data_IF_812499544397
#
_entry.id   IF_812499544397
#
_cell.length_a   1.000
_cell.length_b   1.000
_cell.length_c   1.000
_cell.angle_alpha   90.00
_cell.angle_beta   90.00
_cell.angle_gamma   90.00
#
_symmetry.space_group_name_H-M   'P 1'
#
loop_
_entity.id
_entity.type
_entity.pdbx_description
1 polymer ?
#
# COMPACT_ATOMS: atom_id res chain seq x y z
N UNK A 1 -34.85 28.25 11.88
CA UNK A 1 -33.67 28.67 12.44
C UNK A 1 -33.01 27.51 13.12
N UNK A 2 -31.81 27.14 12.77
CA UNK A 2 -30.72 27.25 13.11
C UNK A 2 -30.25 27.14 15.08
N UNK A 3 -29.21 26.75 15.26
CA UNK A 3 -28.22 25.61 14.94
C UNK A 3 -28.35 24.61 16.04
N UNK A 4 -27.48 23.35 15.73
CA UNK A 4 -26.19 22.76 15.16
C UNK A 4 -24.80 23.02 16.11
N UNK A 5 -24.85 21.63 16.05
CA UNK A 5 -23.30 21.36 16.33
C UNK A 5 -22.33 20.56 18.09
N UNK A 6 -22.72 19.41 17.54
CA UNK A 6 -22.03 18.60 18.70
C UNK A 6 -20.66 17.83 18.38
N UNK A 7 -19.61 19.00 18.11
CA UNK A 7 -18.51 18.47 17.45
C UNK A 7 -17.17 18.24 18.57
N UNK A 8 -17.24 17.08 19.38
CA UNK A 8 -15.80 16.80 20.02
C UNK A 8 -14.70 16.70 18.75
N UNK A 9 -14.49 18.03 19.17
CA UNK A 9 -12.72 18.34 18.15
C UNK A 9 -11.66 17.45 19.19
N UNK A 10 -11.17 15.63 18.99
CA UNK A 10 -10.08 15.87 19.77
C UNK A 10 -9.29 16.42 19.47
N UNK A 11 -8.39 17.41 20.16
CA UNK A 11 -7.19 18.13 20.57
C UNK A 11 -6.17 17.71 20.95
N UNK A 12 -5.61 16.89 19.56
CA UNK A 12 -4.03 15.81 20.16
C UNK A 12 -2.63 17.36 20.33
N UNK A 13 -2.36 17.20 21.79
CA UNK A 13 -1.50 17.98 22.24
C UNK A 13 -0.30 17.17 21.56
N UNK A 14 1.08 17.81 21.42
CA UNK A 14 2.07 16.27 21.01
C UNK A 14 2.95 16.90 22.67
N UNK A 15 2.51 15.24 23.32
CA UNK A 15 3.60 15.19 24.39
C UNK A 15 5.08 14.51 23.94
N UNK A 16 6.07 15.59 24.14
CA UNK A 16 7.38 15.37 23.77
C UNK A 16 7.56 16.18 24.50
N UNK A 17 9.19 15.72 25.34
CA UNK A 17 9.65 16.23 26.59
C UNK A 17 10.59 17.50 26.14
N UNK A 18 10.72 18.00 26.82
CA UNK A 18 11.57 19.49 26.00
C UNK A 18 12.79 19.40 25.85
N UNK A 19 13.86 20.03 25.27
CA UNK A 19 14.76 20.97 25.01
C UNK A 19 15.26 21.60 23.90
N UNK A 20 14.24 22.52 23.11
CA UNK A 20 14.95 24.20 22.53
C UNK A 20 13.71 24.74 21.56
N UNK A 21 13.82 25.82 21.80
CA UNK A 21 13.29 26.55 21.26
C UNK A 21 13.14 26.55 19.96
N UNK A 22 12.20 25.35 19.02
CA UNK A 22 11.80 25.45 17.47
C UNK A 22 10.18 25.47 17.90
N UNK A 23 9.49 26.35 17.39
CA UNK A 23 7.82 26.68 17.03
C UNK A 23 7.55 25.60 16.64
N UNK A 24 6.92 24.45 17.26
CA UNK A 24 6.22 23.14 16.82
C UNK A 24 5.00 23.56 15.84
N UNK A 25 5.52 23.65 14.42
CA UNK A 25 4.24 24.18 13.36
C UNK A 25 3.10 23.13 13.41
N UNK A 26 2.37 23.56 13.32
CA UNK A 26 1.19 22.60 12.83
C UNK A 26 1.17 22.11 11.73
N UNK A 27 1.06 20.91 11.49
CA UNK A 27 1.17 20.11 10.56
C UNK A 27 -0.58 20.18 10.04
N UNK A 28 -0.78 20.63 8.97
CA UNK A 28 -2.23 21.05 8.66
C UNK A 28 -2.41 19.53 8.07
N UNK A 29 -3.43 18.83 8.08
CA UNK A 29 -3.92 17.97 7.22
C UNK A 29 -5.39 18.46 6.10
N UNK A 30 -4.77 17.74 4.93
CA UNK A 30 -5.49 18.30 3.86
C UNK A 30 -5.43 17.53 2.51
N UNK A 31 -5.75 17.69 1.21
CA UNK A 31 -5.95 16.95 0.49
C UNK A 31 -4.78 17.94 -0.64
N UNK A 32 -4.71 16.80 -1.79
CA UNK A 32 -3.45 17.83 -2.73
C UNK A 32 -3.68 17.10 -3.86
N UNK A 33 -3.44 17.35 -4.81
CA UNK A 33 -3.89 16.85 -6.12
C UNK A 33 -2.76 17.22 -7.26
N UNK A 34 -2.14 16.00 -8.13
CA UNK A 34 -1.51 15.97 -9.04
C UNK A 34 -2.22 15.56 -10.21
N UNK A 35 -1.93 16.29 -11.60
CA UNK A 35 -2.64 16.04 -12.90
C UNK A 35 -1.72 16.38 -14.09
N UNK A 36 -1.74 15.82 -14.70
CA UNK A 36 -1.52 16.01 -16.15
C UNK A 36 -2.68 15.54 -17.21
N UNK A 37 -3.28 16.27 -18.02
CA UNK A 37 -4.09 16.26 -18.94
C UNK A 37 -5.54 15.40 -18.55
N UNK A 38 -6.48 14.21 -18.68
CA UNK A 38 -7.20 13.64 -18.30
C UNK A 38 -6.64 12.48 -17.08
N UNK A 39 -5.45 12.78 -16.97
CA UNK A 39 -4.79 11.65 -15.55
C UNK A 39 -5.02 12.71 -14.62
N UNK A 40 -5.31 12.26 -13.01
CA UNK A 40 -5.32 13.00 -11.87
C UNK A 40 -4.98 12.00 -10.85
N UNK A 41 -4.62 12.71 -9.89
CA UNK A 41 -4.09 11.62 -8.72
C UNK A 41 -4.07 12.68 -7.29
N UNK A 42 -5.50 12.12 -6.58
CA UNK A 42 -5.61 13.05 -5.34
C UNK A 42 -4.94 12.10 -3.87
N UNK A 43 -4.35 13.35 -3.12
CA UNK A 43 -4.27 12.67 -1.96
C UNK A 43 -4.19 12.93 -0.74
N UNK A 44 -4.13 12.32 0.05
CA UNK A 44 -4.04 13.23 1.65
C UNK A 44 -2.74 13.07 2.11
N UNK A 45 -2.81 14.02 3.29
CA UNK A 45 -0.63 13.73 3.69
C UNK A 45 -1.32 13.23 5.37
N UNK A 46 -2.59 12.63 5.68
CA UNK A 46 -2.95 11.33 5.97
C UNK A 46 -2.29 10.30 5.99
N UNK A 47 -1.45 9.23 6.31
CA UNK A 47 -0.61 8.64 5.89
C UNK A 47 -0.04 7.90 4.09
N UNK A 48 0.34 9.49 4.13
CA UNK A 48 0.41 9.53 2.80
C UNK A 48 -0.19 9.13 1.42
N UNK A 49 -1.40 9.22 1.69
CA UNK A 49 -2.55 7.66 1.19
C UNK A 49 -3.15 8.35 -0.16
N UNK A 50 -2.89 7.86 -1.21
CA UNK A 50 -3.67 7.91 -2.49
C UNK A 50 -5.27 7.99 -1.99
N UNK A 51 -6.03 9.01 -2.52
CA UNK A 51 -7.75 8.85 -1.95
C UNK A 51 -8.63 8.90 -3.72
N UNK A 52 -7.95 9.20 -4.70
CA UNK A 52 -8.41 8.88 -5.91
C UNK A 52 -7.24 9.38 -7.21
N UNK A 53 -8.04 8.09 -8.21
CA UNK A 53 -7.30 8.14 -9.53
C UNK A 53 -7.91 8.20 -10.53
N UNK A 54 -7.94 8.91 -11.35
CA UNK A 54 -8.84 9.25 -12.63
C UNK A 54 -8.37 9.39 -14.06
N UNK A 55 -9.21 8.56 -14.56
CA UNK A 55 -8.37 8.06 -16.46
C UNK A 55 -9.28 8.01 -16.87
N UNK A 56 -9.33 8.09 -18.26
CA UNK A 56 -10.00 7.60 -19.22
C UNK A 56 -10.78 6.34 -18.98
N UNK A 57 -11.72 5.55 -19.96
CA UNK A 57 -11.75 4.12 -20.43
C UNK A 57 -11.40 4.27 -21.83
N UNK A 58 -11.63 3.15 -22.42
CA UNK A 58 -11.66 2.82 -23.92
C UNK A 58 -12.70 3.78 -25.02
N UNK A 59 -13.83 4.51 -24.32
CA UNK A 59 -14.19 5.58 -24.90
C UNK A 59 -14.55 7.52 -24.48
N UNK A 60 -13.04 7.22 -23.63
CA UNK A 60 -13.16 8.50 -23.24
C UNK A 60 -13.56 9.00 -22.19
N UNK A 61 -14.06 8.09 -21.53
CA UNK A 61 -15.33 8.10 -20.03
C UNK A 61 -14.24 8.15 -19.04
N UNK A 62 -13.87 9.81 -17.96
CA UNK A 62 -13.45 9.29 -16.47
C UNK A 62 -13.87 8.72 -15.86
N UNK A 63 -13.06 8.05 -15.15
CA UNK A 63 -13.76 7.06 -13.66
C UNK A 63 -12.42 7.03 -13.13
N UNK A 64 -12.83 7.36 -11.22
CA UNK A 64 -11.91 7.50 -10.27
C UNK A 64 -11.64 5.76 -9.93
N UNK A 65 -10.92 4.83 -10.42
CA UNK A 65 -10.47 3.63 -9.99
C UNK A 65 -9.99 3.09 -8.74
N UNK A 66 -9.91 3.57 -8.12
CA UNK A 66 -9.56 3.59 -6.38
C UNK A 66 -10.39 3.58 -5.64
N UNK A 67 -10.69 2.63 -4.55
CA UNK A 67 -11.34 2.42 -3.01
C UNK A 67 -10.85 3.99 -2.57
N UNK A 68 -11.83 4.90 -1.41
CA UNK A 68 -11.61 5.80 -0.89
C UNK A 68 -12.64 6.23 0.19
N UNK A 69 -12.38 7.26 0.77
CA UNK A 69 -13.37 8.23 1.34
C UNK A 69 -13.39 9.57 0.98
N UNK A 70 -14.37 9.90 0.99
CA UNK A 70 -14.22 11.82 0.83
C UNK A 70 -14.13 12.66 2.03
N UNK A 71 -13.88 12.04 2.93
CA UNK A 71 -13.64 12.60 4.13
C UNK A 71 -12.30 12.17 4.84
N UNK A 72 -11.01 13.58 5.35
CA UNK A 72 -9.85 12.63 5.64
C UNK A 72 -10.30 12.23 7.47
N UNK A 73 -11.29 12.61 8.12
CA UNK A 73 -11.87 12.24 9.52
C UNK A 73 -12.29 10.43 9.41
N UNK A 74 -12.58 9.96 7.93
CA UNK A 74 -12.97 8.73 8.02
C UNK A 74 -11.60 7.77 7.58
N UNK A 75 -10.41 8.49 7.02
CA UNK A 75 -9.30 7.95 6.92
C UNK A 75 -8.56 7.91 8.02
N UNK A 76 -8.71 8.36 8.97
CA UNK A 76 -8.46 8.51 10.53
C UNK A 76 -8.77 7.00 11.59
N UNK A 77 -9.77 6.96 11.22
CA UNK A 77 -10.62 5.67 11.62
C UNK A 77 -10.39 4.20 10.92
N UNK A 78 -10.11 4.50 9.81
CA UNK A 78 -9.97 3.47 8.77
C UNK A 78 -9.01 2.37 9.52
N UNK A 79 -10.06 0.82 9.36
CA UNK A 79 -9.03 -0.45 8.98
C UNK A 79 -8.64 -0.82 8.18
N UNK A 80 -8.81 -0.36 7.19
CA UNK A 80 -8.67 -0.95 6.02
C UNK A 80 -7.55 -0.62 5.00
N UNK A 81 -7.00 0.43 5.13
CA UNK A 81 -5.86 0.81 4.56
C UNK A 81 -6.03 1.20 3.46
N UNK A 82 -7.02 1.76 2.92
CA UNK A 82 -7.37 2.19 1.63
C UNK A 82 -6.48 3.26 1.11
N UNK A 83 -5.74 2.98 0.26
CA UNK A 83 -4.62 3.84 -0.47
C UNK A 83 -3.90 4.28 0.16
N UNK A 84 -3.54 3.74 1.69
CA UNK A 84 -2.11 4.38 2.18
C UNK A 84 -0.51 3.67 2.10
N UNK A 85 -0.05 4.44 2.60
CA UNK A 85 1.69 3.94 2.69
C UNK A 85 1.83 3.20 3.90
N UNK A 86 1.44 1.94 3.59
CA UNK A 86 1.98 0.92 5.10
C UNK A 86 3.62 0.91 5.22
N UNK A 87 3.81 0.40 6.65
CA UNK A 87 5.49 0.75 7.24
C UNK A 87 4.90 1.18 8.92
N UNK A 88 6.00 0.41 9.57
CA UNK A 88 8.03 0.37 9.25
C UNK A 88 8.00 -1.11 8.22
N UNK A 89 7.16 -2.00 8.58
CA UNK A 89 7.05 -2.69 7.68
C UNK A 89 5.65 -3.57 7.28
N UNK A 90 5.73 -3.76 6.30
CA UNK A 90 4.27 -3.91 5.60
C UNK A 90 4.03 -5.24 5.73
N UNK A 91 2.63 -5.96 5.19
CA UNK A 91 2.45 -7.18 5.99
C UNK A 91 2.57 -7.21 7.41
N UNK A 92 2.69 -9.29 7.96
CA UNK A 92 2.20 -9.61 9.28
C UNK A 92 4.24 -9.99 9.37
N UNK A 93 3.86 -9.39 11.41
CA UNK A 93 4.94 -9.82 11.79
C UNK A 93 4.43 -10.56 12.91
N UNK A 94 5.00 -12.32 13.13
CA UNK A 94 4.54 -13.47 13.68
C UNK A 94 4.49 -13.30 15.25
N UNK A 95 3.73 -13.30 15.94
CA UNK A 95 3.56 -13.27 17.95
C UNK A 95 4.25 -11.76 18.01
N UNK A 96 3.71 -10.57 16.79
CA UNK A 96 4.36 -9.44 17.21
C UNK A 96 5.53 -8.97 17.99
N UNK A 97 6.87 -10.34 17.44
CA UNK A 97 8.44 -9.68 17.84
C UNK A 97 8.93 -10.27 16.95
N UNK A 98 10.20 -10.04 17.14
CA UNK A 98 11.34 -10.41 16.31
C UNK A 98 12.77 -10.63 16.81
N UNK A 99 13.90 -10.88 16.52
CA UNK A 99 15.09 -11.03 16.88
C UNK A 99 16.22 -10.35 16.13
N UNK A 100 16.84 -8.93 16.77
CA UNK A 100 17.88 -8.35 15.42
C UNK A 100 18.93 -8.23 16.24
N UNK A 101 19.90 -9.05 16.01
CA UNK A 101 21.57 -8.83 16.89
C UNK A 101 21.41 -9.49 18.11
N UNK A 102 20.88 -10.66 18.35
CA UNK A 102 20.86 -11.19 19.86
C UNK A 102 19.80 -10.38 20.55
N UNK A 103 19.34 -9.46 20.32
CA UNK A 103 18.03 -8.62 20.79
C UNK A 103 16.74 -8.89 20.46
N UNK A 104 15.44 -9.04 21.60
CA UNK A 104 14.74 -9.65 20.88
C UNK A 104 13.57 -8.23 21.16
N UNK A 105 12.66 -7.83 19.97
CA UNK A 105 11.99 -6.93 20.06
C UNK A 105 10.64 -6.89 20.32
N UNK A 106 9.57 -6.32 21.13
CA UNK A 106 8.77 -6.74 21.15
C UNK A 106 7.54 -5.49 20.33
N UNK A 107 6.60 -5.40 19.65
CA UNK A 107 6.14 -5.03 18.93
C UNK A 107 4.39 -4.78 19.13
N UNK A 108 3.91 -3.90 18.67
CA UNK A 108 2.11 -3.78 18.78
C UNK A 108 1.46 -4.64 17.87
N UNK A 109 0.91 -5.58 19.23
CA UNK A 109 -0.13 -6.78 18.69
C UNK A 109 -1.21 -6.08 18.02
N UNK A 110 -1.64 -5.69 16.41
CA UNK A 110 -3.11 -5.36 16.49
C UNK A 110 -3.51 -6.12 14.97
N UNK A 111 -3.28 -7.61 15.41
CA UNK A 111 -3.76 -8.22 14.50
C UNK A 111 -3.96 -9.61 15.41
N UNK A 112 -4.78 -9.77 16.18
CA UNK A 112 -4.04 -11.33 16.94
C UNK A 112 -2.80 -11.00 18.01
N UNK A 113 -2.16 -12.13 17.48
CA UNK A 113 -1.33 -12.16 18.24
C UNK A 113 -0.10 -11.56 17.64
N UNK A 114 -0.38 -10.69 16.12
CA UNK A 114 0.69 -10.33 15.02
C UNK A 114 0.87 -8.98 15.04
N UNK A 115 1.72 -8.47 14.46
CA UNK A 115 1.74 -7.30 13.96
C UNK A 115 1.30 -7.40 12.48
N UNK A 116 0.44 -6.42 12.18
CA UNK A 116 -0.01 -5.94 11.04
C UNK A 116 0.55 -4.55 10.44
N UNK A 117 1.04 -4.65 9.30
CA UNK A 117 1.54 -2.83 9.22
C UNK A 117 1.92 -2.27 9.36
N UNK A 118 2.86 -2.69 10.68
CA UNK A 118 3.75 -2.02 11.11
C UNK A 118 3.19 -1.00 12.57
N UNK A 119 1.82 -1.80 13.07
CA UNK A 119 1.06 -1.76 14.44
C UNK A 119 -0.20 -0.63 13.88
N UNK A 120 -0.68 -0.67 15.54
CA UNK A 120 -1.95 -0.05 16.03
C UNK A 120 -1.55 1.63 15.26
N UNK A 121 -0.50 2.42 15.73
CA UNK A 121 -0.36 3.55 14.85
C UNK A 121 0.70 3.62 13.60
N UNK A 122 0.73 2.84 12.74
CA UNK A 122 1.91 2.69 11.38
C UNK A 122 1.52 3.92 11.06
N UNK A 123 2.78 3.87 9.64
CA UNK A 123 2.78 4.40 8.83
C UNK A 123 1.40 5.28 8.08
N UNK A 124 0.59 4.76 7.77
CA UNK A 124 -0.91 4.25 7.56
C UNK A 124 -1.46 5.87 8.45
N UNK A 125 -1.22 5.45 9.63
CA UNK A 125 -1.65 6.74 10.22
C UNK A 125 -1.50 7.64 11.25
N UNK A 126 -0.75 8.21 10.56
CA UNK A 126 0.26 9.40 11.32
C UNK A 126 0.26 10.22 9.68
N UNK A 127 0.39 11.73 10.26
CA UNK A 127 0.60 12.47 9.53
C UNK A 127 2.08 13.16 8.89
N UNK A 128 2.01 12.79 7.47
CA UNK A 128 3.45 13.54 6.94
C UNK A 128 3.09 14.78 6.38
N UNK A 129 4.38 14.88 6.26
CA UNK A 129 4.82 16.53 5.93
C UNK A 129 5.12 16.39 4.47
N UNK A 130 4.27 17.30 4.01
CA UNK A 130 4.22 17.42 2.44
C UNK A 130 5.87 18.44 2.24
N UNK A 131 6.50 17.82 1.36
CA UNK A 131 7.98 18.45 1.39
C UNK A 131 8.30 19.38 0.54
N UNK A 132 7.47 19.07 -0.71
CA UNK A 132 7.19 19.27 -2.40
C UNK A 132 5.75 18.94 -3.01
N UNK A 133 5.19 19.87 -3.75
CA UNK A 133 3.44 19.56 -4.26
C UNK A 133 3.91 20.42 -5.36
N UNK A 134 3.96 19.36 -6.90
CA UNK A 134 4.53 20.13 -7.59
C UNK A 134 3.28 19.79 -8.83
N UNK A 135 1.68 20.39 -8.57
CA UNK A 135 0.54 19.96 -9.49
C UNK A 135 0.19 20.25 -10.46
N UNK A 136 0.97 20.49 -11.60
CA UNK A 136 1.15 20.48 -13.10
C UNK A 136 1.82 20.73 -13.14
N UNK A 137 2.49 20.85 -14.86
CA UNK A 137 3.49 20.62 -15.76
C UNK A 137 3.79 19.61 -16.69
N UNK A 138 4.94 19.18 -17.30
CA UNK A 138 5.54 18.42 -17.52
C UNK A 138 5.84 16.94 -16.78
N UNK A 139 6.04 16.75 -15.72
CA UNK A 139 5.89 16.14 -14.99
C UNK A 139 5.93 15.96 -13.44
N UNK A 140 4.35 16.62 -13.12
CA UNK A 140 3.46 16.69 -12.14
C UNK A 140 4.37 15.52 -10.75
N UNK A 141 4.52 16.40 -9.74
CA UNK A 141 4.68 15.00 -8.25
C UNK A 141 4.37 15.93 -7.23
N UNK A 142 4.45 15.29 -6.19
CA UNK A 142 4.28 15.61 -4.39
C UNK A 142 4.95 14.30 -4.08
N UNK A 143 5.73 14.86 -2.79
CA UNK A 143 6.98 14.19 -1.78
C UNK A 143 6.27 14.36 -0.39
N UNK A 144 5.79 13.26 0.25
CA UNK A 144 5.84 13.36 1.77
C UNK A 144 7.08 12.50 2.52
N UNK A 145 7.41 13.40 3.44
CA UNK A 145 8.14 12.46 4.43
C UNK A 145 7.57 12.47 5.86
N UNK A 146 8.13 11.35 6.65
CA UNK A 146 7.78 11.39 7.85
C UNK A 146 9.15 10.75 8.38
N UNK A 147 9.64 11.58 9.51
CA UNK A 147 10.33 10.65 10.92
C UNK A 147 9.92 10.13 11.94
N UNK A 148 10.43 8.24 11.46
CA UNK A 148 9.70 7.56 12.79
C UNK A 148 11.00 7.36 13.62
N UNK A 149 10.53 7.74 15.24
CA UNK A 149 11.43 7.45 16.17
C UNK A 149 12.03 6.10 16.58
N UNK A 150 12.89 6.23 17.54
CA UNK A 150 13.35 4.60 17.69
C UNK A 150 12.56 4.24 18.94
N UNK A 151 11.96 2.99 18.61
CA UNK A 151 10.76 2.47 19.74
C UNK A 151 9.40 2.57 19.27
N UNK A 152 9.38 3.64 17.80
CA UNK A 152 8.21 3.66 17.72
C UNK A 152 7.60 2.52 17.16
N UNK A 153 6.22 1.77 17.69
CA UNK A 153 5.46 0.78 17.33
C UNK A 153 6.37 -0.56 18.41
N UNK A 154 7.68 -0.24 18.60
CA UNK A 154 8.46 -1.30 19.04
C UNK A 154 9.94 -1.51 18.50
N UNK A 155 9.73 -0.75 17.31
CA UNK A 155 10.96 -0.89 16.36
C UNK A 155 11.94 -0.18 17.15
N UNK A 156 12.99 -0.86 16.83
CA UNK A 156 14.70 -0.02 17.19
C UNK A 156 15.12 1.38 15.80
N UNK A 157 15.64 2.11 16.35
CA UNK A 157 16.52 2.67 15.31
C UNK A 157 15.21 4.07 14.82
N UNK A 158 15.69 4.90 14.97
CA UNK A 158 15.23 6.40 13.83
C UNK A 158 15.39 5.92 12.24
N UNK A 159 14.04 6.41 11.54
CA UNK A 159 13.86 5.79 10.30
C UNK A 159 13.23 7.62 9.94
N UNK A 160 14.02 8.16 8.87
CA UNK A 160 13.76 9.28 8.05
C UNK A 160 13.12 8.68 6.65
N UNK A 161 11.97 8.61 6.51
CA UNK A 161 10.87 7.87 5.31
C UNK A 161 10.55 8.74 4.40
N UNK A 162 10.22 9.06 3.17
CA UNK A 162 9.55 10.00 2.09
C UNK A 162 8.87 8.59 0.76
N UNK A 163 7.61 8.75 0.71
CA UNK A 163 7.60 8.82 -0.53
C UNK A 163 7.00 9.53 -1.26
N UNK A 164 7.56 9.48 -2.90
CA UNK A 164 6.93 10.15 -3.99
C UNK A 164 6.20 9.63 -4.84
N UNK A 165 4.79 10.29 -4.81
CA UNK A 165 4.28 10.32 -6.39
C UNK A 165 4.98 11.22 -7.29
N UNK A 166 5.10 10.70 -8.42
CA UNK A 166 5.09 11.41 -9.83
C UNK A 166 4.49 10.99 -11.17
N UNK A 167 3.65 11.67 -11.66
CA UNK A 167 3.27 11.26 -13.40
C UNK A 167 4.06 11.45 -14.16
N UNK A 168 4.92 10.58 -14.69
CA UNK A 168 6.09 10.70 -15.43
C UNK A 168 5.62 10.70 -17.10
N UNK A 169 4.71 10.71 -17.05
CA UNK A 169 3.80 10.06 -18.57
C UNK A 169 1.90 10.59 -18.69
N UNK A 170 1.81 10.84 -19.65
CA UNK A 170 0.05 11.22 -19.56
C UNK A 170 -0.73 9.42 -19.12
N UNK A 171 -0.29 8.73 -18.69
CA UNK A 171 -1.01 7.36 -18.57
C UNK A 171 0.15 6.46 -16.85
N UNK A 172 1.16 7.20 -17.04
CA UNK A 172 2.40 6.63 -16.07
C UNK A 172 2.06 7.30 -14.39
N UNK A 173 2.20 6.59 -13.71
CA UNK A 173 2.58 6.83 -12.05
C UNK A 173 3.48 6.64 -11.44
N UNK A 174 4.70 7.30 -11.12
CA UNK A 174 5.61 6.17 -10.25
C UNK A 174 5.72 6.77 -8.93
N UNK A 175 5.11 5.39 -7.90
CA UNK A 175 6.16 5.70 -6.46
C UNK A 175 7.10 5.62 -6.20
N UNK A 176 7.48 6.06 -5.60
CA UNK A 176 9.38 5.86 -4.96
C UNK A 176 8.77 6.01 -3.14
N UNK A 177 9.20 5.07 -2.72
CA UNK A 177 9.54 4.77 -0.95
C UNK A 177 10.94 4.76 -1.02
N UNK A 178 11.26 5.48 -0.19
CA UNK A 178 12.88 5.38 0.44
C UNK A 178 12.84 5.95 1.99
N UNK A 179 13.95 5.03 2.63
CA UNK A 179 13.89 5.09 4.07
C UNK A 179 15.59 4.82 4.22
N UNK A 180 15.66 5.90 5.06
CA UNK A 180 16.88 5.49 5.68
C UNK A 180 17.03 5.73 7.63
N UNK A 181 17.95 3.93 7.86
CA UNK A 181 18.08 3.91 9.61
C UNK A 181 19.00 4.89 10.24
N UNK A 182 18.96 5.70 10.91
CA UNK A 182 20.05 6.45 11.24
C UNK A 182 20.96 6.52 12.01
N UNK A 183 20.34 5.56 13.10
CA UNK A 183 21.18 5.65 14.91
C UNK A 183 21.26 3.73 14.62
N UNK A 184 20.30 3.01 14.56
CA UNK A 184 20.61 1.71 14.75
C UNK A 184 19.59 0.85 13.27
N UNK A 185 20.27 -0.30 13.27
CA UNK A 185 19.97 -1.36 12.41
C UNK A 185 18.23 -1.92 12.54
N UNK A 186 17.47 -1.66 11.74
CA UNK A 186 16.13 -2.15 12.02
C UNK A 186 15.18 -2.66 10.21
N UNK A 187 15.03 -3.74 10.62
CA UNK A 187 13.32 -3.79 9.27
C UNK A 187 12.69 -2.88 8.79
N UNK A 188 12.81 -2.82 7.69
CA UNK A 188 12.32 -1.44 6.51
C UNK A 188 11.23 -2.98 5.49
N UNK A 189 9.90 -2.70 5.48
CA UNK A 189 9.69 -3.16 4.08
C UNK A 189 8.00 -1.61 4.09
N UNK A 190 8.17 -0.86 2.93
CA UNK A 190 6.98 0.14 2.99
C UNK A 190 6.37 -0.90 1.51
N UNK A 191 5.31 -0.34 1.55
CA UNK A 191 4.32 -0.60 0.39
C UNK A 191 3.37 0.44 0.40
N UNK A 192 2.44 0.26 -0.83
CA UNK A 192 1.13 1.26 -0.77
C UNK A 192 0.22 0.22 -1.21
N UNK A 193 -1.21 0.74 -0.47
CA UNK A 193 -2.31 -0.52 -0.40
C UNK A 193 -3.34 -0.03 -1.10
N UNK A 194 -3.25 0.60 -1.69
CA UNK A 194 -4.11 1.08 -3.11
C UNK A 194 -5.06 -0.34 -3.59
N UNK A 195 -6.81 0.02 -3.35
CA UNK A 195 -7.38 -0.66 -3.65
C UNK A 195 -8.24 -0.31 -5.72
N UNK A 196 -7.70 -0.90 -5.87
CA UNK A 196 -7.65 -0.94 -7.60
C UNK A 196 -9.34 -1.72 -7.66
N UNK A 197 -10.16 -1.16 -8.30
CA UNK A 197 -11.34 -1.40 -9.46
C UNK A 197 -11.28 -0.49 -10.51
N UNK A 198 -10.34 -0.82 -11.98
CA UNK A 198 -10.77 -0.58 -12.75
C UNK A 198 -11.70 -0.24 -13.88
N UNK A 199 -13.00 -0.67 -13.10
CA UNK A 199 -14.33 -0.35 -13.97
C UNK A 199 -14.88 1.13 -13.86
N UNK A 200 -14.27 1.36 -12.01
CA UNK A 200 -14.41 2.82 -11.01
C UNK A 200 -14.75 1.78 -9.80
N UNK A 201 -14.72 2.58 -8.65
CA UNK A 201 -14.41 2.41 -7.49
C UNK A 201 -15.96 1.93 -7.35
N UNK A 202 -16.80 2.69 -7.75
CA UNK A 202 -18.35 1.89 -7.62
C UNK A 202 -19.14 1.18 -8.45
N UNK A 203 -18.00 0.46 -9.31
CA UNK A 203 -18.68 -0.56 -10.62
C UNK A 203 -19.17 -1.52 -9.85
N UNK A 204 -18.93 -1.98 -8.88
CA UNK A 204 -19.16 -3.61 -8.00
C UNK A 204 -17.66 -4.05 -7.62
N UNK A 205 -18.20 -5.73 -7.83
CA UNK A 205 -17.17 -6.31 -7.88
C UNK A 205 -15.90 -6.63 -8.75
N UNK A 206 -14.60 -7.23 -8.45
CA UNK A 206 -13.22 -7.35 -9.82
C UNK A 206 -13.76 -8.93 -9.82
N UNK A 207 -14.94 -9.65 -9.68
CA UNK A 207 -14.59 -10.91 -10.32
C UNK A 207 -13.71 -11.33 -11.48
N UNK A 208 -15.09 -10.65 -12.31
CA UNK A 208 -15.01 -10.54 -14.28
C UNK A 208 -13.68 -9.82 -14.48
N UNK A 209 -12.77 -9.35 -13.86
CA UNK A 209 -11.31 -8.90 -14.11
C UNK A 209 -10.61 -9.91 -14.35
N UNK A 210 -9.85 -9.86 -15.64
CA UNK A 210 -8.63 -11.00 -15.50
C UNK A 210 -7.27 -10.16 -14.47
N UNK A 211 -6.16 -11.41 -14.47
CA UNK A 211 -5.17 -10.67 -14.04
C UNK A 211 -4.32 -11.70 -14.37
N UNK A 212 -3.36 -11.31 -14.33
CA UNK A 212 -1.89 -12.16 -14.61
C UNK A 212 -1.19 -11.52 -13.50
N UNK A 213 -0.36 -12.45 -13.03
CA UNK A 213 1.10 -12.55 -12.26
C UNK A 213 2.30 -12.70 -12.24
N UNK A 214 3.17 -11.77 -12.23
CA UNK A 214 4.67 -13.10 -13.27
C UNK A 214 5.58 -13.10 -11.85
N UNK A 215 4.84 -14.47 -11.06
CA UNK A 215 5.73 -14.83 -10.00
C UNK A 215 4.94 -16.36 -9.91
N UNK A 216 6.00 -17.17 -10.37
CA UNK A 216 5.34 -18.52 -10.41
C UNK A 216 5.87 -19.72 -8.71
N UNK A 217 6.18 -18.58 -7.59
CA UNK A 217 5.88 -19.30 -6.52
C UNK A 217 5.37 -18.51 -5.73
N UNK A 218 5.04 -18.87 -4.35
CA UNK A 218 4.30 -17.78 -3.04
C UNK A 218 5.04 -18.44 -2.01
N UNK A 219 5.08 -17.57 -1.39
CA UNK A 219 4.98 -17.56 0.22
C UNK A 219 3.66 -18.54 0.79
N UNK A 220 3.54 -19.58 1.01
CA UNK A 220 2.16 -20.28 1.57
C UNK A 220 2.22 -19.67 2.97
N UNK A 221 0.70 -19.51 3.54
CA UNK A 221 0.53 -18.93 4.86
C UNK A 221 -0.55 -20.36 5.93
N UNK A 222 -0.13 -19.92 7.18
CA UNK A 222 -0.72 -20.41 8.25
C UNK A 222 -2.65 -20.25 8.41
N UNK A 223 -2.82 -20.40 9.51
CA UNK A 223 -4.41 -20.05 9.81
C UNK A 223 -4.72 -18.54 10.12
N UNK A 224 -3.42 -17.70 10.94
CA UNK A 224 -2.49 -16.90 11.40
C UNK A 224 -2.43 -15.64 9.69
N UNK A 225 -2.33 -16.56 8.51
CA UNK A 225 -2.15 -15.98 7.45
C UNK A 225 -0.53 -15.56 7.30
N UNK A 226 0.30 -15.85 8.42
CA UNK A 226 1.96 -16.04 8.80
C UNK A 226 2.22 -16.71 8.19
N UNK A 227 3.29 -16.55 6.88
CA UNK A 227 4.15 -17.26 6.18
C UNK A 227 4.36 -18.44 6.60
N UNK A 228 4.50 -19.80 6.00
CA UNK A 228 5.82 -20.94 6.87
C UNK A 228 6.57 -20.96 6.75
N UNK A 229 7.35 -19.63 5.69
CA UNK A 229 8.95 -20.09 5.35
C UNK A 229 9.04 -20.81 4.19
N UNK A 230 7.84 -21.63 3.61
CA UNK A 230 7.98 -22.19 2.53
C UNK A 230 8.19 -21.36 1.11
N UNK A 231 8.85 -21.52 0.38
CA UNK A 231 8.74 -21.16 -0.94
C UNK A 231 7.94 -22.13 -2.03
N UNK A 232 6.78 -21.75 -1.92
CA UNK A 232 5.06 -22.86 -2.55
C UNK A 232 5.49 -22.68 -4.60
N UNK A 233 5.78 -23.34 -5.55
CA UNK A 233 5.31 -23.51 -7.24
C UNK A 233 3.84 -23.60 -6.94
N UNK A 234 4.08 -22.11 -7.98
CA UNK A 234 2.06 -22.64 -7.58
C UNK A 234 1.17 -22.61 -9.10
N UNK A 235 2.12 -24.08 -9.49
CA UNK A 235 1.64 -24.68 -11.14
C UNK A 235 1.08 -25.85 -10.93
N UNK A 236 -0.04 -25.80 -11.45
CA UNK A 236 -1.28 -26.64 -11.09
C UNK A 236 -2.37 -26.41 -10.00
N UNK A 237 -1.86 -25.14 -9.48
CA UNK A 237 -2.82 -24.68 -8.34
C UNK A 237 -3.71 -23.63 -8.36
N UNK A 238 -4.76 -23.56 -7.54
CA UNK A 238 -5.42 -22.22 -8.08
C UNK A 238 -5.30 -21.26 -7.24
N UNK A 239 -3.65 -20.84 -7.54
CA UNK A 239 -2.50 -19.45 -7.55
C UNK A 239 -1.66 -19.50 -8.53
N UNK A 240 -2.30 -20.57 -9.53
CA UNK A 240 -1.19 -20.66 -10.75
C UNK A 240 -2.39 -19.31 -11.33
N UNK A 241 -1.46 -17.96 -11.54
CA UNK A 241 -2.40 -16.83 -12.14
C UNK A 241 -0.84 -16.35 -13.29
N UNK A 242 -0.07 -17.82 -13.69
CA UNK A 242 0.94 -16.78 -14.32
C UNK A 242 0.23 -16.56 -15.76
N UNK A 243 -0.18 -17.07 -16.15
CA UNK A 243 -0.98 -16.58 -17.56
C UNK A 243 -2.28 -16.05 -16.91
N UNK A 244 -2.75 -14.95 -17.73
CA UNK A 244 -4.19 -13.98 -18.01
C UNK A 244 -5.44 -14.65 -17.79
N UNK A 245 -5.82 -15.09 -16.24
CA UNK A 245 -6.94 -15.68 -15.64
C UNK A 245 -7.82 -14.54 -15.18
N UNK A 246 -8.92 -15.08 -14.98
CA UNK A 246 -10.64 -14.27 -14.89
C UNK A 246 -10.32 -14.74 -13.49
N UNK A 247 -10.11 -13.73 -12.48
CA UNK A 247 -10.22 -13.82 -10.69
C UNK A 247 -10.79 -14.84 -10.42
N UNK A 248 -12.44 -14.23 -10.98
CA UNK A 248 -13.43 -14.88 -10.05
C UNK A 248 -13.23 -16.51 -10.24
N UNK A 249 -12.62 -16.77 -11.67
CA UNK A 249 -12.83 -18.33 -11.76
C UNK A 249 -12.51 -19.59 -10.86
N UNK A 250 -11.35 -19.34 -10.13
CA UNK A 250 -10.74 -19.92 -9.15
C UNK A 250 -11.04 -19.34 -7.52
N UNK A 251 -11.42 -18.11 -7.14
CA UNK A 251 -11.42 -17.51 -5.83
C UNK A 251 -12.04 -18.76 -4.93
N UNK A 252 -12.86 -19.23 -5.34
CA UNK A 252 -13.80 -20.25 -4.54
C UNK A 252 -12.96 -21.44 -3.91
N UNK A 253 -11.96 -21.75 -4.38
CA UNK A 253 -11.00 -22.64 -4.09
C UNK A 253 -9.87 -22.10 -3.03
N UNK A 254 -10.34 -20.93 -2.82
CA UNK A 254 -8.98 -19.77 -2.18
C UNK A 254 -9.67 -20.36 -0.57
N UNK A 255 -8.52 -20.80 0.21
CA UNK A 255 -9.29 -21.38 1.46
C UNK A 255 -9.88 -20.17 2.61
N UNK A 256 -9.19 -18.89 2.16
CA UNK A 256 -9.07 -17.88 2.69
C UNK A 256 -10.18 -16.74 2.21
N UNK A 257 -11.48 -17.52 1.54
CA UNK A 257 -12.44 -17.43 1.05
C UNK A 257 -11.74 -16.08 0.03
N UNK A 258 -10.50 -15.98 -0.76
CA UNK A 258 -9.99 -14.52 -1.50
C UNK A 258 -8.70 -15.00 -2.00
N UNK A 259 -8.14 -14.47 -2.54
CA UNK A 259 -6.97 -14.04 -2.53
C UNK A 259 -5.88 -13.41 -1.41
N UNK A 260 -5.51 -13.22 -0.70
CA UNK A 260 -4.42 -12.84 0.22
C UNK A 260 -2.79 -13.76 0.49
N UNK A 261 -2.09 -13.63 -0.55
CA UNK A 261 -0.92 -14.16 -0.57
C UNK A 261 0.35 -13.06 -1.10
N UNK A 262 1.28 -13.56 -0.80
CA UNK A 262 2.77 -13.25 -1.67
C UNK A 262 2.93 -13.79 -2.38
N UNK A 263 2.88 -13.11 -3.83
CA UNK A 263 4.08 -14.24 -5.26
C UNK A 263 5.58 -13.63 -5.27
N UNK A 264 6.40 -14.76 -4.83
CA UNK A 264 7.57 -14.49 -5.59
C UNK A 264 7.92 -13.86 -6.72
N UNK A 265 8.03 -12.82 -6.92
CA UNK A 265 8.62 -11.79 -8.34
C UNK A 265 9.48 -12.68 -9.36
N UNK A 266 9.05 -12.88 -10.48
CA UNK A 266 10.39 -13.26 -11.23
C UNK A 266 10.57 -13.35 -12.87
N UNK A 267 9.21 -12.07 -12.87
CA UNK A 267 8.90 -11.05 -14.31
C UNK A 267 10.05 -10.55 -14.99
N UNK A 268 9.85 -10.89 -16.00
CA UNK A 268 10.82 -10.20 -17.04
C UNK A 268 10.94 -8.51 -16.42
N UNK A 269 12.29 -7.77 -16.91
CA UNK A 269 12.47 -6.63 -17.32
C UNK A 269 11.59 -5.76 -17.77
N UNK A 270 11.26 -4.44 -17.48
CA UNK A 270 10.46 -3.39 -17.62
C UNK A 270 10.65 -2.24 -17.80
N UNK A 271 11.97 -2.27 -17.68
CA UNK A 271 12.71 -0.61 -17.97
C UNK A 271 14.01 -0.80 -16.59
N UNK A 272 14.91 -0.75 -16.67
CA UNK A 272 15.70 -0.49 -15.72
C UNK A 272 16.22 -1.82 -14.79
N UNK A 273 16.19 -1.50 -13.60
CA UNK A 273 15.65 -2.70 -11.96
C UNK A 273 14.83 -2.51 -12.09
N UNK A 274 13.71 -2.59 -12.87
CA UNK A 274 12.38 -3.13 -12.32
C UNK A 274 11.67 -4.73 -13.21
N UNK A 275 10.96 -5.38 -12.54
CA UNK A 275 10.57 -6.18 -13.20
C UNK A 275 8.70 -6.54 -13.13
N UNK A 276 8.41 -7.08 -14.38
CA UNK A 276 6.84 -6.70 -14.36
C UNK A 276 6.17 -7.30 -13.26
N UNK A 277 5.20 -7.01 -12.50
CA UNK A 277 4.91 -7.87 -11.26
C UNK A 277 3.52 -8.19 -11.73
N UNK A 278 2.40 -7.43 -11.90
CA UNK A 278 1.06 -7.58 -12.55
C UNK A 278 0.47 -6.98 -13.55
N UNK A 279 -0.27 -7.65 -14.15
CA UNK A 279 -1.26 -6.77 -15.64
C UNK A 279 -2.57 -7.55 -15.25
N UNK A 280 -3.61 -6.33 -14.90
CA UNK A 280 -5.04 -6.55 -14.26
C UNK A 280 -5.60 -5.37 -15.89
N UNK A 281 -6.51 -6.42 -16.13
CA UNK A 281 -7.82 -5.99 -17.39
C UNK A 281 -9.29 -6.06 -16.96
N UNK A 282 -10.06 -5.01 -17.21
CA UNK A 282 -11.45 -4.60 -16.93
C UNK A 282 -12.09 -4.57 -18.15
N UNK A 283 -12.89 -5.42 -19.28
CA UNK A 283 -12.93 -5.36 -20.17
C UNK A 283 -14.16 -4.63 -20.64
N UNK A 284 -14.95 -4.37 -19.28
CA UNK A 284 -16.07 -3.82 -20.08
C UNK A 284 -15.71 -2.08 -20.17
N UNK A 285 -14.66 -1.93 -19.34
CA UNK A 285 -14.05 -0.12 -19.15
C UNK A 285 -12.69 -0.42 -20.80
N UNK A 286 -12.19 -1.47 -20.69
CA UNK A 286 -11.12 -1.38 -21.57
C UNK A 286 -10.12 -1.17 -20.93
N UNK A 287 -9.90 -0.27 -19.56
CA UNK A 287 -8.70 -0.43 -18.95
C UNK A 287 -7.73 -1.28 -18.51
N UNK A 288 -6.38 -0.96 -18.64
CA UNK A 288 -5.52 -2.31 -17.90
C UNK A 288 -4.18 -1.33 -17.00
N UNK A 289 -4.20 -2.51 -16.17
CA UNK A 289 -2.85 -1.25 -15.34
C UNK A 289 -2.01 -2.73 -15.51
N UNK A 290 -0.99 -2.04 -16.33
CA UNK A 290 0.22 -2.88 -15.86
C UNK A 290 1.45 -2.29 -14.49
N UNK A 291 1.71 -3.47 -13.51
CA UNK A 291 2.59 -3.06 -12.57
C UNK A 291 3.74 -3.33 -12.74
N UNK A 292 4.83 -2.88 -12.54
CA UNK A 292 6.42 -2.75 -12.36
C UNK A 292 7.04 -2.61 -11.10
N UNK A 293 7.89 -3.43 -10.53
CA UNK A 293 8.51 -2.90 -9.42
C UNK A 293 9.90 -3.67 -9.20
N UNK A 294 10.50 -3.01 -8.33
CA UNK A 294 11.89 -3.61 -7.85
C UNK A 294 11.84 -4.43 -6.82
N UNK A 295 10.57 -4.95 -6.25
CA UNK A 295 10.64 -5.27 -4.74
C UNK A 295 10.65 -6.93 -5.59
N UNK A 296 11.32 -8.12 -4.27
CA UNK A 296 10.63 -9.38 -4.61
C UNK A 296 9.67 -9.84 -4.63
N UNK A 297 9.10 -9.25 -3.97
CA UNK A 297 7.26 -10.02 -3.56
C UNK A 297 6.11 -8.85 -4.56
N UNK A 298 4.88 -9.63 -4.46
CA UNK A 298 3.64 -8.97 -4.65
C UNK A 298 2.64 -9.78 -3.66
N UNK A 299 1.99 -8.68 -2.82
CA UNK A 299 0.61 -9.02 -2.15
C UNK A 299 -0.05 -8.76 -3.07
N UNK A 300 -1.28 -9.74 -3.51
CA UNK A 300 -2.13 -10.37 -4.00
C UNK A 300 -3.42 -10.59 -3.27
N UNK A 301 -4.11 -9.04 -2.77
CA UNK A 301 -5.59 -9.43 -2.41
C UNK A 301 -6.77 -8.75 -2.82
N UNK A 302 -7.46 -9.57 -2.86
CA UNK A 302 -9.36 -9.38 -3.11
C UNK A 302 -10.10 -8.91 -2.49
N UNK A 303 -9.66 -7.97 -1.40
CA UNK A 303 -10.33 -7.18 -0.17
C UNK A 303 -11.42 -8.04 -0.01
N UNK A 304 -11.09 -9.32 0.55
CA UNK A 304 -11.73 -10.37 1.26
C UNK A 304 -12.82 -9.98 2.39
N UNK A 305 -11.93 -9.16 3.05
CA UNK A 305 -12.39 -8.64 4.40
C UNK A 305 -13.33 -7.37 4.09
N UNK A 306 -13.59 -6.66 3.14
CA UNK A 306 -14.33 -5.74 2.89
C UNK A 306 -15.67 -5.92 3.56
N UNK A 307 -16.56 -5.42 3.91
CA UNK A 307 -18.10 -5.50 4.32
C UNK A 307 -19.09 -4.32 4.36
N UNK A 308 -19.41 -4.22 3.11
CA UNK A 308 -20.14 -3.02 2.87
C UNK A 308 -19.90 -1.64 3.37
N UNK A 309 -18.27 -1.57 3.34
CA UNK A 309 -17.76 0.14 3.65
C UNK A 309 -18.59 1.08 3.24
N UNK A 310 -19.19 1.96 3.41
CA UNK A 310 -19.29 3.24 2.94
C UNK A 310 -18.19 4.31 2.26
N UNK A 311 -18.20 4.20 1.32
CA UNK A 311 -16.87 4.89 0.28
C UNK A 311 -17.43 6.33 -0.31
N UNK A 312 -16.58 6.91 -1.21
CA UNK A 312 -16.83 7.93 -1.69
C UNK A 312 -18.15 8.33 -2.83
N UNK A 313 -18.61 9.48 -2.39
CA UNK A 313 -19.86 9.81 -3.05
C UNK A 313 -21.07 8.91 -2.64
N UNK A 314 -21.16 8.81 -1.35
CA UNK A 314 -22.39 7.42 -1.37
C UNK A 314 -22.15 5.69 -1.64
N UNK A 315 -20.92 5.55 -2.19
CA UNK A 315 -20.77 3.98 -2.75
C UNK A 315 -20.59 3.13 -1.57
N UNK A 316 -21.27 1.94 -1.72
CA UNK A 316 -20.82 1.04 -0.61
C UNK A 316 -19.72 -0.08 -1.85
N UNK A 317 -19.19 -0.41 -0.63
CA UNK A 317 -17.98 -1.22 -1.31
C UNK A 317 -18.38 -2.86 -0.85
N UNK A 318 -18.46 -3.42 -1.78
CA UNK A 318 -18.28 -4.86 -1.07
C UNK A 318 -17.34 -5.91 -0.88
N UNK A 319 -17.12 -7.15 -0.59
CA UNK A 319 -16.58 -8.32 -0.30
C UNK A 319 -16.12 -8.10 -1.76
N UNK A 320 -14.91 -8.09 -2.52
CA UNK A 320 -14.16 -8.21 -3.85
C UNK A 320 -14.65 -7.05 -4.53
N UNK A 321 -15.06 -5.60 -3.64
CA UNK A 321 -15.48 -4.29 -4.46
C UNK A 321 -13.51 -4.09 -4.96
N UNK A 322 -12.63 -4.01 -4.97
CA UNK A 322 -11.40 -3.90 -5.20
C UNK A 322 -10.49 -4.88 -5.13
N UNK A 323 -8.95 -5.01 -5.50
CA UNK A 323 -8.16 -5.48 -5.48
C UNK A 323 -6.75 -4.88 -5.02
N UNK A 324 -5.84 -5.11 -4.23
CA UNK A 324 -4.86 -4.36 -3.87
C UNK A 324 -3.00 -5.28 -4.55
N UNK A 325 -2.35 -4.36 -5.30
CA UNK A 325 -1.23 -5.22 -5.92
C UNK A 325 0.18 -4.49 -4.75
N UNK A 326 0.21 -5.32 -3.63
CA UNK A 326 1.33 -4.44 -3.14
C UNK A 326 2.43 -4.77 -3.30
N UNK A 327 3.73 -4.81 -4.14
CA UNK A 327 5.04 -4.69 -4.57
C UNK A 327 5.64 -4.32 -2.87
N UNK A 328 6.27 -5.62 -2.67
CA UNK A 328 6.93 -5.65 -1.18
C UNK A 328 8.22 -6.83 -0.95
N UNK A 329 8.67 -6.47 0.47
CA UNK A 329 8.96 -7.60 0.63
C UNK A 329 8.69 -8.63 1.58
N UNK A 330 9.05 -10.06 1.27
CA UNK A 330 8.24 -10.78 1.78
C UNK A 330 7.48 -10.83 3.41
N UNK A 331 6.59 -11.25 3.60
CA UNK A 331 6.13 -11.55 4.92
C UNK A 331 6.79 -11.91 6.09
N UNK A 332 6.58 -11.38 6.96
CA UNK A 332 7.63 -11.88 8.39
C UNK A 332 9.08 -12.65 7.97
N UNK A 333 9.79 -11.77 7.19
CA UNK A 333 11.02 -12.02 6.34
C UNK A 333 12.29 -11.62 7.74
N UNK A 334 11.50 -11.08 8.90
CA UNK A 334 12.50 -11.06 9.82
C UNK A 334 12.36 -12.34 10.96
N UNK A 335 11.56 -13.42 11.00
CA UNK A 335 11.62 -14.09 11.13
C UNK A 335 12.42 -15.71 10.43
N UNK A 336 12.13 -15.15 9.20
CA UNK A 336 12.67 -16.51 8.23
C UNK A 336 13.88 -15.87 7.58
N UNK A 337 15.20 -16.22 8.01
CA UNK A 337 16.27 -16.20 7.05
C UNK A 337 16.34 -16.99 6.02
N UNK A 338 16.02 -17.43 5.31
CA UNK A 338 15.50 -18.00 4.26
C UNK A 338 15.27 -17.08 3.12
N UNK A 339 13.93 -16.36 3.22
CA UNK A 339 13.58 -15.16 2.80
C UNK A 339 14.33 -13.83 2.76
N UNK A 340 14.90 -12.98 1.56
CA UNK A 340 15.10 -11.94 1.25
C UNK A 340 15.31 -11.19 2.36
N UNK A 341 15.96 -10.78 3.28
CA UNK A 341 16.42 -9.59 4.36
C UNK A 341 16.23 -8.29 3.92
N UNK A 342 15.32 -7.84 4.85
CA UNK A 342 14.43 -6.48 5.33
C UNK A 342 15.19 -5.73 5.91
N UNK A 343 16.44 -6.27 7.09
CA UNK A 343 17.23 -5.27 7.65
C UNK A 343 17.87 -4.38 6.77
N UNK A 344 17.31 -2.94 7.45
CA UNK A 344 18.15 -1.86 7.01
C UNK A 344 19.32 -1.29 7.96
N UNK A 345 20.55 -1.88 7.72
CA UNK A 345 21.92 -0.64 8.81
C UNK A 345 21.78 0.83 8.15
N UNK A 346 22.34 1.70 9.53
CA UNK A 346 22.96 2.81 9.55
C UNK A 346 23.99 2.99 8.33
N UNK A 347 23.88 4.04 7.18
CA UNK A 347 24.08 4.67 6.04
C UNK A 347 23.98 3.40 4.81
N UNK A 348 23.18 2.54 5.01
CA UNK A 348 22.27 1.95 3.66
C UNK A 348 21.40 2.39 3.98
N UNK A 349 20.88 2.73 2.28
CA UNK A 349 19.25 3.36 1.97
C UNK A 349 18.57 2.44 1.43
N UNK A 350 17.37 2.28 1.93
CA UNK A 350 16.05 1.18 1.29
C UNK A 350 15.97 2.64 0.26
N UNK A 351 15.44 1.77 -0.78
CA UNK A 351 14.75 2.25 -1.76
C UNK A 351 13.76 1.06 -2.42
N UNK A 352 12.04 1.34 -2.73
CA UNK A 352 11.12 0.46 -3.29
C UNK A 352 10.77 1.87 -4.61
N UNK A 353 10.58 1.35 -5.46
CA UNK A 353 10.50 1.83 -7.00
C UNK A 353 8.97 1.21 -7.34
N UNK A 354 7.68 1.17 -7.53
CA UNK A 354 7.10 0.96 -8.71
C UNK A 354 6.53 1.76 -9.86
N UNK A 355 6.18 1.01 -10.52
CA UNK A 355 5.52 1.85 -11.87
C UNK A 355 4.08 1.25 -11.91
N UNK A 356 2.94 2.17 -12.42
CA UNK A 356 1.77 1.83 -12.87
C UNK A 356 1.76 2.43 -13.81
N UNK A 357 1.78 1.81 -15.34
CA UNK A 357 1.54 1.95 -16.54
C UNK A 357 -0.10 1.63 -16.57
N UNK A 358 -1.35 2.47 -17.27
CA UNK A 358 -2.42 2.62 -17.49
C UNK A 358 -2.75 2.37 -18.91
N UNK A 359 -3.56 1.98 -19.71
CA UNK A 359 -3.62 2.04 -21.03
C UNK A 359 -5.21 1.78 -20.89
N UNK A 360 -5.87 1.49 -22.56
CA UNK A 360 -7.41 1.11 -22.43
C UNK A 360 -6.84 0.04 -23.96
N UNK A 361 -7.90 -1.16 -23.99
CA UNK A 361 -8.02 -1.90 -25.21
C UNK A 361 -9.28 -1.91 -25.47
#
# INVERSE_FOLDING_TARGET
MFNRDGSMAKHMILIGGVSSKESKKKLDVGFYEIKKGDFSIKFTNWGATIVSVILPDKNGKLADVVLGYDQISTYMNDTTYFGATVGRVANRIAGAKFTLSGKTYKLSANEGNNTLHGGARGFSDVIWQVKKHQPGGQTPYIRFSYNSFDGEQGFPGDVKVSTTFKILDENKLSVTMKAKAINKATPINLANHAYWNLGGHNSGDILSNSIQIFGSHITPVDKALIPTGEIASVKGTPYDLTKSTTIGSKINQISTGGYDINYVLDGEYCGGSLKKAAIVQDSKSGRVLELCSNQPGLQFYTGNGINNVQGKGGAVYPKYGALCLETQGFPDSVNHPNFPSQIVKPGKKYKHLMVLKFSTK
#
